data_IF_268752663368
#
_entry.id   IF_268752663368
#
_cell.length_a   1.000
_cell.length_b   1.000
_cell.length_c   1.000
_cell.angle_alpha   90.00
_cell.angle_beta   90.00
_cell.angle_gamma   90.00
#
_symmetry.space_group_name_H-M   'P 1'
#
loop_
_entity.id
_entity.type
_entity.pdbx_description
1 polymer ?
#
# COMPACT_ATOMS: atom_id res chain seq x y z
N UNK A 1 -4.08 -23.32 -12.52
CA UNK A 1 -4.88 -22.51 -12.73
C UNK A 1 -5.42 -21.61 -12.27
N UNK A 2 -5.44 -20.25 -12.81
CA UNK A 2 -6.00 -18.55 -12.58
C UNK A 2 -6.90 -18.78 -11.97
N UNK A 3 -7.41 -18.90 -10.65
CA UNK A 3 -8.92 -18.63 -10.41
C UNK A 3 -8.93 -17.31 -10.61
N UNK A 4 -10.30 -16.65 -11.15
CA UNK A 4 -10.69 -15.29 -11.35
C UNK A 4 -10.90 -14.65 -10.20
N UNK A 5 -10.27 -14.33 -9.21
CA UNK A 5 -11.31 -13.62 -8.01
C UNK A 5 -11.44 -12.46 -8.63
N UNK A 6 -13.29 -12.93 -7.97
CA UNK A 6 -14.32 -11.52 -8.25
C UNK A 6 -13.79 -10.38 -7.36
N UNK A 7 -14.40 -9.36 -8.70
CA UNK A 7 -13.92 -7.80 -8.91
C UNK A 7 -14.08 -7.61 -6.48
N UNK A 8 -15.42 -7.97 -6.50
CA UNK A 8 -15.78 -7.37 -5.43
C UNK A 8 -14.91 -7.77 -4.03
N UNK A 9 -14.24 -8.92 -3.83
CA UNK A 9 -13.28 -9.67 -3.38
C UNK A 9 -12.10 -8.98 -3.55
N UNK A 10 -11.13 -8.39 -4.56
CA UNK A 10 -10.08 -7.16 -5.31
C UNK A 10 -10.37 -6.03 -4.06
N UNK A 11 -12.37 -5.31 -4.36
CA UNK A 11 -12.46 -3.87 -3.25
C UNK A 11 -12.29 -4.01 -2.08
N UNK A 12 -12.76 -5.53 -1.78
CA UNK A 12 -12.89 -5.53 -0.24
C UNK A 12 -11.39 -5.65 0.70
N UNK A 13 -10.43 -6.36 -0.34
CA UNK A 13 -9.15 -6.77 0.09
C UNK A 13 -7.90 -5.05 -0.40
N UNK A 14 -8.44 -4.56 -0.82
CA UNK A 14 -8.15 -3.12 -0.75
C UNK A 14 -8.20 -2.26 0.63
N UNK A 15 -9.48 -2.58 0.71
CA UNK A 15 -9.57 -1.46 1.72
C UNK A 15 -9.04 -2.06 2.84
N UNK A 16 -9.25 -3.12 3.18
CA UNK A 16 -8.18 -3.94 4.91
C UNK A 16 -7.51 -3.87 4.44
N UNK A 17 -6.28 -4.05 3.60
CA UNK A 17 -4.95 -3.41 3.68
C UNK A 17 -5.22 -1.97 3.64
N UNK A 18 -5.34 -1.31 3.50
CA UNK A 18 -5.26 0.00 3.95
C UNK A 18 -5.60 0.31 4.75
N UNK A 19 -6.98 -0.28 5.92
CA UNK A 19 -7.53 -0.12 7.15
C UNK A 19 -5.95 -0.74 7.80
N UNK A 20 -5.76 -1.54 7.42
CA UNK A 20 -4.14 -2.52 8.33
C UNK A 20 -2.81 -1.24 8.22
N UNK A 21 -2.77 -0.72 6.94
CA UNK A 21 -1.66 0.49 7.05
C UNK A 21 -2.05 1.58 7.46
N UNK A 22 -3.17 2.04 7.71
CA UNK A 22 -4.04 3.18 8.70
C UNK A 22 -3.59 2.56 10.57
N UNK A 23 -3.87 1.74 10.55
CA UNK A 23 -3.31 1.18 11.76
C UNK A 23 -2.17 1.35 12.34
N UNK A 24 -1.61 0.75 11.21
CA UNK A 24 0.11 0.33 11.59
C UNK A 24 1.49 1.47 11.20
N UNK A 25 0.73 2.28 10.03
CA UNK A 25 2.44 3.35 9.47
C UNK A 25 1.66 4.75 9.55
N UNK A 26 0.33 4.94 9.24
CA UNK A 26 -0.10 6.31 9.01
C UNK A 26 -0.35 7.41 10.52
N UNK A 27 0.37 8.54 10.53
CA UNK A 27 -0.12 9.19 11.47
C UNK A 27 -1.37 9.88 11.33
N UNK A 28 -1.77 10.09 9.72
CA UNK A 28 -2.85 10.56 9.76
C UNK A 28 -3.46 10.46 8.24
N UNK A 29 -4.90 10.57 7.54
CA UNK A 29 -5.22 10.64 6.31
C UNK A 29 -5.62 12.07 6.18
N UNK A 30 -5.72 12.03 4.88
CA UNK A 30 -6.40 13.89 4.79
C UNK A 30 -6.97 13.73 2.50
N UNK A 31 -8.41 13.96 2.95
CA UNK A 31 -9.21 13.82 1.62
C UNK A 31 -8.66 14.60 0.72
N UNK A 32 -8.19 14.78 -0.34
CA UNK A 32 -7.57 15.49 -1.71
C UNK A 32 -8.88 15.65 -2.59
N UNK A 33 -10.42 15.22 -2.25
CA UNK A 33 -11.51 15.59 -3.24
C UNK A 33 -11.14 14.81 -4.48
N UNK A 34 -11.44 12.97 -4.28
CA UNK A 34 -11.28 12.11 -5.53
C UNK A 34 -9.63 11.47 -5.21
N UNK A 35 -8.94 11.85 -4.26
CA UNK A 35 -7.53 10.91 -3.56
C UNK A 35 -7.63 10.79 -2.01
N UNK A 36 -7.12 10.00 -1.75
CA UNK A 36 -6.71 10.15 -0.11
C UNK A 36 -4.99 10.16 0.23
N UNK A 37 -4.90 11.14 0.69
CA UNK A 37 -3.29 10.96 1.36
C UNK A 37 -3.01 10.43 2.55
N UNK A 38 -2.40 9.51 2.57
CA UNK A 38 -1.69 8.89 3.50
C UNK A 38 -0.40 9.55 3.94
N UNK A 39 -0.41 10.44 5.18
CA UNK A 39 0.97 10.95 5.63
C UNK A 39 1.75 9.95 7.49
N UNK A 40 2.52 9.44 7.27
CA UNK A 40 3.33 8.37 7.91
C UNK A 40 3.75 9.29 9.39
N UNK A 41 4.09 10.79 9.15
CA UNK A 41 4.27 11.42 9.80
C UNK A 41 6.01 11.23 10.47
N UNK A 42 6.66 10.16 11.10
CA UNK A 42 8.33 10.07 11.21
C UNK A 42 8.96 9.23 10.03
N UNK A 43 8.35 8.71 8.97
CA UNK A 43 8.28 7.72 8.10
C UNK A 43 8.92 9.38 6.62
N UNK A 44 10.27 9.90 5.83
CA UNK A 44 9.85 10.68 5.08
C UNK A 44 9.56 10.15 3.57
N UNK A 45 9.69 8.80 3.67
CA UNK A 45 9.79 7.76 2.53
C UNK A 45 8.40 7.75 1.88
N UNK A 46 8.69 7.83 0.68
CA UNK A 46 6.86 7.97 -0.34
C UNK A 46 6.91 6.75 -0.65
N UNK A 47 7.60 5.84 0.07
CA UNK A 47 6.25 4.62 0.19
C UNK A 47 5.42 4.57 1.15
N UNK A 48 5.67 5.39 2.05
CA UNK A 48 4.96 6.00 3.60
C UNK A 48 3.98 7.12 3.17
N UNK A 49 4.13 7.73 2.55
CA UNK A 49 3.77 8.96 2.17
C UNK A 49 3.35 9.59 0.59
N UNK A 50 2.05 9.03 0.59
CA UNK A 50 1.38 9.11 -0.96
C UNK A 50 -0.37 9.26 -0.97
N UNK A 51 -0.63 9.51 -2.15
CA UNK A 51 -2.01 9.32 -2.75
C UNK A 51 -2.28 8.19 -2.93
N UNK A 52 -3.74 7.28 -2.41
CA UNK A 52 -3.89 6.37 -2.90
C UNK A 52 -5.76 6.45 -2.73
N UNK A 53 -6.25 4.90 -3.55
CA UNK A 53 -7.82 5.15 -2.83
C UNK A 53 -8.34 6.13 -4.07
N UNK A 54 -7.97 6.20 -5.30
CA UNK A 54 -7.89 7.76 -6.21
C UNK A 54 -9.54 6.99 -6.98
N UNK A 55 -10.47 8.34 -6.81
CA UNK A 55 -12.02 8.04 -7.25
C UNK A 55 -11.83 9.34 -8.06
N UNK A 56 -11.67 9.46 -9.08
CA UNK A 56 -11.90 10.93 -9.76
C UNK A 56 -12.70 10.70 -11.23
N UNK A 57 -12.69 11.59 -11.60
CA UNK A 57 -13.61 11.98 -12.96
C UNK A 57 -12.37 11.72 -14.12
N UNK A 58 -12.03 11.82 -15.57
CA UNK A 58 -11.15 12.06 -16.27
C UNK A 58 -11.11 13.53 -16.25
N UNK A 59 -12.06 14.35 -16.13
CA UNK A 59 -12.11 16.17 -16.19
C UNK A 59 -11.38 16.63 -15.10
N UNK A 60 -11.42 15.16 -13.80
CA UNK A 60 -10.29 16.05 -12.92
C UNK A 60 -9.39 15.46 -12.50
N UNK A 61 -8.94 14.36 -13.00
CA UNK A 61 -7.20 13.71 -13.14
C UNK A 61 -6.30 14.53 -12.58
N UNK A 62 -6.19 15.64 -13.56
CA UNK A 62 -5.15 16.53 -13.75
C UNK A 62 -5.23 17.70 -12.53
N UNK A 63 -6.68 17.87 -12.10
CA UNK A 63 -6.41 18.37 -10.39
C UNK A 63 -6.23 18.29 -9.74
N UNK A 64 -6.71 16.49 -9.17
CA UNK A 64 -6.21 15.45 -8.50
C UNK A 64 -4.58 14.98 -8.11
N UNK A 65 -4.42 15.37 -9.61
CA UNK A 65 -2.44 15.47 -8.68
C UNK A 65 -2.14 16.37 -9.03
N UNK A 66 -2.13 17.57 -9.13
CA UNK A 66 -1.71 19.20 -8.76
C UNK A 66 -1.91 19.14 -6.98
N UNK A 67 -3.09 18.76 -6.42
CA UNK A 67 -3.63 18.67 -5.27
C UNK A 67 -2.41 17.98 -4.47
N UNK A 68 -2.21 16.40 -4.97
CA UNK A 68 -1.45 15.46 -3.99
C UNK A 68 -0.35 15.82 -3.99
N UNK A 69 0.40 16.54 -5.40
CA UNK A 69 1.93 17.06 -5.28
C UNK A 69 1.84 18.49 -4.50
N UNK A 70 1.28 19.25 -4.50
CA UNK A 70 1.08 20.27 -3.75
C UNK A 70 0.91 20.04 -1.43
N UNK A 71 0.41 19.16 -1.66
CA UNK A 71 -0.02 18.50 -0.39
C UNK A 71 0.83 17.88 -0.10
N UNK A 72 1.63 16.83 -1.01
CA UNK A 72 3.02 16.05 -0.39
C UNK A 72 3.88 17.56 -0.31
N UNK A 73 4.37 18.58 -1.04
CA UNK A 73 5.04 19.39 -0.94
C UNK A 73 5.00 19.95 0.41
N UNK A 74 3.92 20.46 0.52
CA UNK A 74 3.66 21.46 1.84
C UNK A 74 3.85 20.47 3.19
N UNK A 75 4.04 19.59 3.08
CA UNK A 75 4.57 18.17 4.23
C UNK A 75 6.29 17.99 3.99
N UNK A 76 6.79 18.85 2.91
CA UNK A 76 8.14 18.24 2.96
C UNK A 76 8.16 17.05 2.85
N UNK A 77 7.71 16.79 1.37
CA UNK A 77 7.22 15.28 1.08
C UNK A 77 7.96 15.21 -0.63
N UNK A 78 8.16 14.08 -1.18
CA UNK A 78 8.28 13.56 -2.33
C UNK A 78 6.88 13.01 -2.41
N UNK A 79 6.29 13.81 -3.24
CA UNK A 79 4.77 13.32 -4.63
C UNK A 79 4.88 11.69 -4.19
N UNK A 80 4.06 10.92 -4.33
CA UNK A 80 3.93 9.52 -4.81
C UNK A 80 2.48 9.02 -4.89
N UNK A 81 2.18 8.15 -5.96
CA UNK A 81 0.87 7.60 -5.90
C UNK A 81 0.86 6.04 -5.39
N UNK A 82 -0.25 5.44 -5.22
CA UNK A 82 -0.06 3.89 -5.10
C UNK A 82 -1.19 3.54 -5.68
N UNK A 83 -1.19 2.92 -6.97
CA UNK A 83 -2.09 2.68 -8.01
C UNK A 83 -2.52 1.35 -7.48
N UNK A 84 -3.61 1.42 -7.73
CA UNK A 84 -4.55 -0.17 -7.10
C UNK A 84 -5.83 -0.45 -8.85
N UNK A 85 -6.25 -1.52 -8.34
CA UNK A 85 -6.99 -1.79 -9.84
C UNK A 85 -8.43 -1.09 -9.49
N UNK A 86 -9.14 -0.66 -8.56
CA UNK A 86 -10.09 0.27 -8.14
C UNK A 86 -9.77 2.01 -8.56
N UNK A 87 -8.80 2.27 -9.19
CA UNK A 87 -8.16 3.50 -9.63
C UNK A 87 -9.49 3.98 -10.46
N UNK A 88 -9.68 5.19 -10.13
CA UNK A 88 -10.95 5.73 -11.37
C UNK A 88 -10.25 7.04 -11.93
N UNK A 89 -10.42 7.63 -12.85
CA UNK A 89 -10.77 6.57 -14.28
C UNK A 89 -9.19 5.66 -14.56
N UNK A 90 -9.63 4.34 -15.22
CA UNK A 90 -8.51 3.71 -15.51
C UNK A 90 -7.00 4.36 -16.43
N UNK A 91 -7.16 5.64 -17.30
CA UNK A 91 -6.48 6.10 -17.62
C UNK A 91 -5.50 7.61 -16.55
N UNK A 92 -5.89 7.39 -15.40
CA UNK A 92 -5.03 8.18 -14.20
C UNK A 92 -3.71 7.50 -14.11
N UNK A 93 -3.11 6.72 -14.38
CA UNK A 93 -1.41 6.11 -14.58
C UNK A 93 -1.04 6.75 -15.71
N UNK A 94 -1.68 7.14 -16.99
CA UNK A 94 -1.20 8.10 -18.45
C UNK A 94 -0.61 9.12 -17.69
N UNK A 95 -2.08 9.31 -17.17
CA UNK A 95 -1.80 11.53 -16.68
C UNK A 95 -0.88 11.39 -15.62
N UNK A 96 -0.48 10.34 -14.78
CA UNK A 96 0.84 10.44 -14.18
C UNK A 96 2.08 10.73 -14.36
N UNK A 97 2.04 9.61 -15.70
CA UNK A 97 3.72 9.79 -16.97
C UNK A 97 3.83 10.82 -17.58
N UNK A 98 2.37 11.94 -17.65
CA UNK A 98 2.59 13.41 -18.52
C UNK A 98 3.08 14.18 -17.49
N UNK A 99 2.99 13.59 -15.90
CA UNK A 99 3.50 14.71 -15.13
C UNK A 99 5.04 14.17 -14.41
N UNK A 100 5.34 13.45 -15.21
CA UNK A 100 7.11 12.91 -15.07
C UNK A 100 6.89 11.97 -13.98
N UNK A 101 5.94 11.47 -13.38
CA UNK A 101 5.78 10.08 -12.63
C UNK A 101 6.36 9.10 -13.28
N UNK A 102 6.99 8.08 -12.62
CA UNK A 102 7.56 6.59 -13.80
C UNK A 102 7.17 5.60 -12.18
N UNK A 103 6.70 4.42 -13.09
CA UNK A 103 6.78 3.15 -12.07
C UNK A 103 7.95 2.72 -11.39
N UNK A 104 7.71 2.75 -10.02
CA UNK A 104 9.14 2.44 -9.26
C UNK A 104 8.94 0.56 -9.11
N UNK A 105 7.65 0.63 -8.11
CA UNK A 105 7.34 -1.02 -7.59
C UNK A 105 6.37 -1.52 -8.37
N UNK A 106 6.17 -2.64 -8.51
CA UNK A 106 5.15 -3.51 -8.57
C UNK A 106 4.66 -4.50 -7.83
N UNK A 107 3.64 -4.59 -7.01
CA UNK A 107 3.40 -5.49 -5.81
C UNK A 107 2.17 -6.34 -6.64
N UNK A 108 2.78 -7.69 -6.07
CA UNK A 108 1.75 -8.95 -6.55
C UNK A 108 1.08 -9.47 -5.42
N UNK A 109 -0.54 -9.38 -5.45
CA UNK A 109 -1.29 -9.69 -4.47
C UNK A 109 -1.98 -11.43 -4.62
N UNK A 110 -1.76 -12.29 -3.22
CA UNK A 110 -2.36 -13.35 -3.31
C UNK A 110 -3.00 -13.83 -2.41
N UNK A 111 -4.49 -14.62 -3.04
CA UNK A 111 -5.83 -14.79 -2.78
C UNK A 111 -5.25 -16.25 -2.00
N UNK A 112 -5.12 -16.30 -0.90
CA UNK A 112 -5.53 -17.47 0.24
C UNK A 112 -6.81 -17.85 0.97
N UNK A 113 -7.19 -19.37 0.09
CA UNK A 113 -8.64 -19.53 1.07
C UNK A 113 -8.08 -19.86 2.25
N UNK A 114 -9.06 -19.16 3.37
CA UNK A 114 -9.19 -18.77 4.95
C UNK A 114 -9.55 -20.04 5.84
N UNK A 115 -9.24 -20.66 6.42
CA UNK A 115 -9.73 -21.64 7.27
C UNK A 115 -8.91 -22.84 7.12
N UNK A 116 -10.05 -24.27 7.23
CA UNK A 116 -9.48 -25.57 7.70
C UNK A 116 -9.15 -26.55 6.10
N UNK A 117 -9.53 -25.71 5.13
CA UNK A 117 -9.16 -25.73 3.62
C UNK A 117 -7.80 -25.54 3.08
N UNK A 118 -7.23 -24.40 4.05
CA UNK A 118 -5.87 -24.13 3.59
C UNK A 118 -4.71 -25.15 4.29
N UNK A 119 -4.21 -26.28 3.17
CA UNK A 119 -2.88 -27.37 4.26
C UNK A 119 -2.08 -26.40 4.62
N UNK A 120 -1.60 -25.57 5.05
CA UNK A 120 -0.66 -24.49 5.39
C UNK A 120 -1.06 -24.38 6.62
N UNK A 121 -2.22 -24.17 7.00
CA UNK A 121 -2.54 -24.12 8.78
C UNK A 121 -2.57 -25.09 8.79
N UNK A 122 -3.02 -26.04 8.69
CA UNK A 122 -3.41 -27.34 9.20
C UNK A 122 -2.22 -28.00 9.57
N UNK A 123 -0.78 -28.06 8.71
CA UNK A 123 0.41 -28.28 8.70
C UNK A 123 0.56 -27.27 10.31
N UNK A 124 0.51 -26.36 10.43
CA UNK A 124 1.40 -25.53 11.32
C UNK A 124 0.83 -25.55 12.72
N UNK A 125 0.42 -26.67 13.41
CA UNK A 125 -0.21 -27.07 14.70
C UNK A 125 1.47 -27.87 15.11
N UNK A 126 2.33 -27.05 14.79
CA UNK A 126 3.63 -27.37 15.82
C UNK A 126 3.57 -26.61 17.56
N UNK A 127 3.86 -27.46 18.22
CA UNK A 127 3.18 -27.20 20.42
C UNK A 127 3.92 -25.92 20.29
N UNK A 128 5.00 -25.69 19.94
CA UNK A 128 5.87 -24.83 20.11
C UNK A 128 5.50 -23.23 19.72
N UNK A 129 3.87 -22.79 18.86
CA UNK A 129 3.71 -21.96 18.21
C UNK A 129 2.23 -21.84 18.74
N UNK A 130 1.67 -20.67 19.77
CA UNK A 130 0.74 -20.33 19.04
C UNK A 130 0.30 -19.22 18.48
N UNK A 131 -0.49 -18.76 17.73
CA UNK A 131 -1.27 -17.58 17.37
C UNK A 131 -2.31 -17.20 17.88
N UNK A 132 -2.57 -16.14 18.47
CA UNK A 132 -3.23 -15.48 18.94
C UNK A 132 -4.09 -13.98 18.73
N UNK A 133 -5.03 -13.87 18.81
CA UNK A 133 -5.58 -12.62 18.31
C UNK A 133 -5.11 -10.80 19.39
N UNK A 134 -4.32 -10.47 18.77
CA UNK A 134 -4.64 -9.14 19.67
C UNK A 134 -6.15 -8.63 20.16
N UNK A 135 -5.80 -8.31 21.60
CA UNK A 135 -6.84 -8.23 22.17
C UNK A 135 -7.35 -7.54 23.17
N UNK A 136 -6.14 -6.70 23.25
CA UNK A 136 -5.54 -5.28 24.31
C UNK A 136 -4.80 -4.35 23.74
N UNK A 137 -4.54 -3.59 24.17
CA UNK A 137 -3.14 -2.53 24.11
C UNK A 137 -1.87 -2.66 24.51
N UNK A 138 -1.54 -3.30 25.64
CA UNK A 138 -0.34 -3.86 26.19
C UNK A 138 0.28 -4.94 25.04
N UNK A 139 -0.90 -6.16 24.40
CA UNK A 139 -0.21 -6.55 23.41
C UNK A 139 -0.10 -6.20 22.57
N UNK A 140 -1.21 -5.43 21.75
CA UNK A 140 -0.53 -4.08 20.42
C UNK A 140 1.12 -3.82 20.07
N UNK A 141 1.32 -3.18 21.49
CA UNK A 141 2.18 -2.21 21.99
C UNK A 141 3.62 -3.55 22.13
N UNK A 142 3.16 -4.37 22.36
CA UNK A 142 4.70 -5.79 22.47
C UNK A 142 4.46 -5.87 20.94
N UNK A 143 3.33 -6.04 20.12
CA UNK A 143 3.40 -6.18 18.52
C UNK A 143 4.30 -5.55 18.06
N UNK A 144 3.87 -3.81 18.11
CA UNK A 144 4.81 -2.93 17.58
C UNK A 144 5.89 -3.17 17.80
N UNK A 145 6.61 -3.34 19.16
CA UNK A 145 7.46 -2.92 19.42
C UNK A 145 8.84 -4.34 19.15
N UNK A 146 7.99 -5.05 19.00
CA UNK A 146 8.85 -6.12 17.75
C UNK A 146 8.78 -6.04 16.48
N UNK A 147 7.79 -5.46 16.08
CA UNK A 147 7.62 -5.38 14.82
C UNK A 147 8.72 -3.99 14.17
N UNK A 148 8.99 -2.91 14.79
CA UNK A 148 9.41 -1.55 14.72
C UNK A 148 11.42 -2.52 14.80
N UNK A 149 11.50 -3.08 16.06
CA UNK A 149 12.88 -3.72 16.37
C UNK A 149 13.55 -4.40 14.73
N UNK A 150 12.26 -5.18 14.29
CA UNK A 150 12.37 -6.33 13.05
C UNK A 150 12.84 -5.31 11.35
N UNK A 151 12.18 -4.22 11.74
CA UNK A 151 12.39 -3.27 10.94
C UNK A 151 13.64 -2.33 10.59
N UNK A 152 14.56 -2.27 12.29
CA UNK A 152 15.69 -1.98 12.54
C UNK A 152 16.67 -2.75 11.92
N UNK A 153 16.17 -3.88 11.21
CA UNK A 153 17.51 -5.38 11.53
C UNK A 153 17.67 -5.36 9.62
N UNK A 154 16.68 -4.55 8.87
CA UNK A 154 16.92 -5.09 7.56
C UNK A 154 17.42 -3.55 6.51
N UNK A 155 18.88 -3.87 6.78
CA UNK A 155 19.84 -3.31 5.47
C UNK A 155 20.20 -4.52 4.40
N UNK A 156 19.37 -5.28 4.38
CA UNK A 156 19.37 -7.19 3.32
C UNK A 156 18.05 -6.99 2.64
N UNK A 157 18.65 -7.14 1.15
CA UNK A 157 17.85 -7.58 0.12
C UNK A 157 17.17 -9.07 0.30
N UNK A 158 16.13 -9.04 0.31
CA UNK A 158 15.16 -10.92 0.31
C UNK A 158 13.92 -10.51 -0.28
N UNK A 159 13.31 -11.02 -0.88
CA UNK A 159 13.85 -12.23 -1.57
C UNK A 159 12.61 -12.14 -2.61
N UNK A 160 12.59 -12.87 -3.81
CA UNK A 160 12.08 -13.53 -5.40
C UNK A 160 10.71 -14.78 -4.28
N UNK A 161 9.36 -14.74 -4.79
CA UNK A 161 8.80 -15.76 -5.24
C UNK A 161 6.87 -15.35 -5.78
N UNK A 162 6.37 -16.68 -5.97
CA UNK A 162 5.55 -16.71 -6.81
C UNK A 162 4.29 -16.23 -6.90
N UNK A 163 3.57 -16.30 -8.25
CA UNK A 163 2.47 -15.89 -9.02
C UNK A 163 1.26 -16.16 -9.13
N UNK A 164 0.33 -14.82 -8.92
CA UNK A 164 -0.72 -14.55 -9.09
C UNK A 164 -0.84 -12.85 -9.47
N UNK A 165 -1.39 -12.74 -10.56
CA UNK A 165 -1.28 -11.20 -11.29
C UNK A 165 -2.60 -10.77 -10.81
N UNK A 166 -2.61 -9.72 -9.85
CA UNK A 166 -3.42 -8.27 -9.81
C UNK A 166 -2.13 -7.36 -9.96
N UNK A 167 -1.22 -6.80 -10.77
CA UNK A 167 -0.44 -5.52 -10.66
C UNK A 167 -1.37 -4.08 -10.19
N UNK A 168 -0.09 -3.57 -9.34
CA UNK A 168 -0.18 -2.56 -8.56
C UNK A 168 1.16 -2.03 -8.82
N UNK A 169 0.82 -0.67 -9.07
CA UNK A 169 1.69 0.70 -9.78
C UNK A 169 2.15 1.68 -8.25
N UNK A 170 3.79 1.47 -7.56
CA UNK A 170 3.76 2.76 -7.42
C UNK A 170 4.37 3.79 -8.25
N UNK A 171 3.89 5.39 -7.84
CA UNK A 171 5.24 6.02 -8.89
C UNK A 171 5.18 6.96 -8.36
N UNK A 172 6.59 7.38 -8.54
CA UNK A 172 7.58 8.15 -8.01
C UNK A 172 8.13 9.50 -9.05
N UNK A 173 8.71 10.72 -8.58
CA UNK A 173 8.96 11.48 -9.45
C UNK A 173 10.32 11.27 -8.93
N UNK A 174 10.76 10.54 -10.30
CA UNK A 174 12.60 10.44 -10.43
C UNK A 174 13.11 11.65 -10.83
N UNK A 175 13.62 12.33 -9.27
CA UNK A 175 14.40 13.70 -9.27
C UNK A 175 15.82 13.06 -9.11
N UNK A 176 16.65 12.58 -10.85
CA UNK A 176 17.61 12.63 -10.77
C UNK A 176 18.41 14.15 -10.63
N UNK A 177 18.98 14.00 -9.79
CA UNK A 177 19.59 15.44 -9.81
C UNK A 177 20.45 15.59 -10.66
N UNK A 178 20.12 16.75 -11.76
CA UNK A 178 21.30 17.62 -12.04
C UNK A 178 22.12 17.95 -11.60
N UNK A 179 23.12 17.23 -11.83
CA UNK A 179 24.69 18.17 -11.67
C UNK A 179 25.08 17.67 -12.74
#
# INVERSE_FOLDING_TARGET
MTQDVPSSQIVDAIEIHWRLQLGSYFKSVHDLDGATYNFAGQVTDYFWNYAGLIRTTTQNTEAVIERAIDFATQLNREPAFYIDPTVEPPTFADALRTHGFEPEDQEVWMFYPTGSENPAFAAATDEEFSIQHVADEDRMQAFVEVFHDSYHFRHEPCFNAYNFHCYYYRYSRCLRAGK
#
